data_IF_929846348749
#
_entry.id   IF_929846348749
#
_cell.length_a   1.000
_cell.length_b   1.000
_cell.length_c   1.000
_cell.angle_alpha   90.00
_cell.angle_beta   90.00
_cell.angle_gamma   90.00
#
_symmetry.space_group_name_H-M   'P 1'
#
loop_
_entity.id
_entity.type
_entity.pdbx_description
1 polymer ?
#
# COMPACT_ATOMS: atom_id res chain seq x y z
N UNK A 1 -12.20 1.01 28.98
CA UNK A 1 -11.90 -0.11 28.80
C UNK A 1 -12.61 -0.75 28.27
N UNK A 2 -14.47 -1.14 29.00
CA UNK A 2 -15.22 -2.32 28.52
C UNK A 2 -15.82 -2.13 26.92
N UNK A 3 -15.89 -1.29 26.91
CA UNK A 3 -15.97 -1.21 25.26
C UNK A 3 -14.80 -1.44 23.95
N UNK A 4 -13.48 -1.71 24.65
CA UNK A 4 -12.77 -2.18 23.94
C UNK A 4 -12.83 -3.95 23.96
N UNK A 5 -13.41 -4.47 24.80
CA UNK A 5 -13.59 -5.67 24.97
C UNK A 5 -14.44 -6.87 23.63
N UNK A 6 -15.66 -5.80 23.23
CA UNK A 6 -16.88 -6.18 22.26
C UNK A 6 -15.94 -5.90 20.95
N UNK A 7 -15.36 -4.75 20.89
CA UNK A 7 -14.50 -4.30 19.66
C UNK A 7 -13.36 -5.73 19.06
N UNK A 8 -12.73 -5.90 20.07
CA UNK A 8 -11.55 -6.78 20.25
C UNK A 8 -11.83 -8.31 20.25
N UNK A 9 -12.88 -8.76 20.67
CA UNK A 9 -13.56 -10.15 20.34
C UNK A 9 -14.26 -10.43 18.74
N UNK A 10 -15.15 -8.91 18.60
CA UNK A 10 -15.35 -9.20 17.25
C UNK A 10 -14.37 -9.37 15.91
N UNK A 11 -13.30 -8.57 16.72
CA UNK A 11 -12.34 -8.19 15.31
C UNK A 11 -11.40 -9.66 15.35
N UNK A 12 -11.55 -10.58 16.58
CA UNK A 12 -10.66 -11.65 16.30
C UNK A 12 -11.62 -12.72 16.03
N UNK A 13 -13.03 -12.96 16.08
CA UNK A 13 -13.47 -13.71 15.28
C UNK A 13 -13.61 -13.82 14.42
N UNK A 14 -13.78 -12.50 13.44
CA UNK A 14 -13.73 -12.71 12.24
C UNK A 14 -12.68 -12.86 11.44
N UNK A 15 -10.96 -12.24 12.05
CA UNK A 15 -9.63 -12.18 11.52
C UNK A 15 -9.53 -14.15 12.07
N UNK A 16 -9.84 -15.25 12.52
CA UNK A 16 -10.35 -16.32 12.94
C UNK A 16 -11.02 -17.06 11.76
N UNK A 17 -12.05 -16.55 11.82
CA UNK A 17 -12.92 -17.28 10.40
C UNK A 17 -12.07 -16.57 8.75
N UNK A 18 -11.39 -15.59 8.85
CA UNK A 18 -10.94 -15.47 8.04
C UNK A 18 -9.18 -15.91 7.49
N UNK A 19 -9.14 -16.18 8.61
CA UNK A 19 -7.85 -16.83 8.33
C UNK A 19 -7.40 -18.73 8.55
N UNK A 20 -9.15 -19.12 8.53
CA UNK A 20 -9.50 -20.72 8.77
C UNK A 20 -9.56 -20.51 7.09
N UNK A 21 -10.64 -19.60 6.52
CA UNK A 21 -10.93 -19.13 4.72
C UNK A 21 -9.79 -19.29 4.13
N UNK A 22 -8.65 -18.61 4.33
CA UNK A 22 -7.58 -18.23 3.94
C UNK A 22 -7.04 -19.95 3.32
N UNK A 23 -6.44 -20.42 5.16
CA UNK A 23 -5.81 -22.03 5.09
C UNK A 23 -7.07 -23.24 4.04
N UNK A 24 -7.79 -22.78 4.04
CA UNK A 24 -8.93 -23.41 3.10
C UNK A 24 -8.45 -23.40 1.88
N UNK A 25 -8.64 -22.08 1.42
CA UNK A 25 -7.96 -21.51 0.02
C UNK A 25 -6.79 -22.28 -0.05
N UNK A 26 -6.00 -22.05 0.45
CA UNK A 26 -4.20 -22.58 0.11
C UNK A 26 -4.10 -23.90 0.12
N UNK A 27 -4.87 -24.96 1.06
CA UNK A 27 -4.77 -26.66 1.23
C UNK A 27 -5.77 -26.59 -0.82
N UNK A 28 -7.01 -26.05 -0.64
CA UNK A 28 -7.72 -26.63 -2.07
C UNK A 28 -6.79 -25.88 -3.19
N UNK A 29 -5.86 -24.94 -3.24
CA UNK A 29 -5.17 -24.90 -4.46
C UNK A 29 -3.73 -25.59 -4.21
N UNK A 30 -3.53 -26.43 -3.37
CA UNK A 30 -2.17 -27.40 -3.25
C UNK A 30 -1.12 -26.30 -2.93
N UNK A 31 -1.27 -25.78 -2.61
CA UNK A 31 0.16 -24.58 -2.26
C UNK A 31 1.07 -25.14 -1.36
N UNK A 32 2.47 -25.47 -1.48
CA UNK A 32 3.73 -26.39 -1.22
C UNK A 32 3.59 -25.98 0.56
N UNK A 33 3.37 -24.09 1.01
CA UNK A 33 2.95 -23.89 2.38
C UNK A 33 1.97 -23.17 2.59
N UNK A 34 0.77 -23.83 2.58
CA UNK A 34 -0.42 -23.27 3.40
C UNK A 34 -0.19 -22.51 4.09
N UNK A 35 0.35 -22.69 5.49
CA UNK A 35 0.59 -21.71 6.78
C UNK A 35 0.30 -20.21 6.14
N UNK A 36 1.63 -20.06 5.42
CA UNK A 36 2.03 -18.86 5.11
C UNK A 36 0.02 -17.91 4.76
N UNK A 37 -0.46 -18.21 3.66
CA UNK A 37 -2.02 -17.99 3.55
C UNK A 37 -2.46 -17.63 4.95
N UNK A 38 -2.49 -18.25 5.83
CA UNK A 38 -3.14 -18.12 7.18
C UNK A 38 -2.49 -17.18 8.31
N UNK A 39 -0.70 -16.91 7.93
CA UNK A 39 -0.04 -15.97 8.98
C UNK A 39 -0.13 -14.18 7.80
N UNK A 40 -0.44 -14.68 6.43
CA UNK A 40 -0.69 -13.17 5.97
C UNK A 40 -2.16 -12.45 6.77
N UNK A 41 -2.94 -13.37 6.74
CA UNK A 41 -4.72 -13.15 6.99
C UNK A 41 -4.11 -12.05 8.92
N UNK A 42 -3.60 -12.93 9.55
CA UNK A 42 -3.37 -12.45 10.73
C UNK A 42 -2.47 -10.89 10.38
N UNK A 43 -1.25 -10.59 9.71
CA UNK A 43 -0.38 -9.77 9.61
C UNK A 43 -1.18 -8.43 9.02
N UNK A 44 -2.32 -8.76 8.42
CA UNK A 44 -3.15 -7.67 7.52
C UNK A 44 -3.72 -7.30 8.57
N UNK A 45 -4.36 -8.12 9.16
CA UNK A 45 -5.69 -7.54 9.57
C UNK A 45 -5.51 -6.90 11.16
N UNK A 46 -4.36 -7.40 11.49
CA UNK A 46 -3.30 -6.22 12.56
C UNK A 46 -4.15 -4.92 12.52
N UNK A 47 -4.93 -4.45 13.64
CA UNK A 47 -5.77 -3.21 13.92
C UNK A 47 -4.53 -1.85 13.93
N UNK A 48 -3.53 -2.05 14.66
CA UNK A 48 -2.43 -1.55 14.34
C UNK A 48 -1.89 -0.62 13.09
N UNK A 49 -2.48 -1.42 12.15
CA UNK A 49 -1.88 -0.96 10.77
C UNK A 49 -2.29 0.36 10.65
N UNK A 50 -3.42 1.19 11.28
CA UNK A 50 -3.81 2.76 11.04
C UNK A 50 -3.15 3.37 10.42
N UNK A 51 -2.42 3.87 10.81
CA UNK A 51 -1.12 4.73 10.02
C UNK A 51 -0.77 4.03 8.55
N UNK A 52 -0.74 3.13 8.74
CA UNK A 52 0.32 2.31 7.37
C UNK A 52 -0.54 2.12 6.34
N UNK A 53 -1.80 1.64 6.81
CA UNK A 53 -2.88 1.89 5.54
C UNK A 53 -3.15 3.00 4.51
N UNK A 54 -3.46 4.13 4.89
CA UNK A 54 -3.23 5.32 4.39
C UNK A 54 -2.05 5.71 3.97
N UNK A 55 -0.94 5.44 4.75
CA UNK A 55 0.36 5.51 4.33
C UNK A 55 0.90 4.94 3.06
N UNK A 56 0.14 3.69 2.64
CA UNK A 56 -0.03 2.51 1.80
C UNK A 56 -0.52 3.05 0.48
N UNK A 57 -1.90 3.76 0.73
CA UNK A 57 -2.26 3.99 -0.58
C UNK A 57 -1.70 5.53 -1.05
N UNK A 58 -1.33 6.45 -0.13
CA UNK A 58 -0.57 7.55 -0.44
C UNK A 58 0.58 6.90 -1.62
N UNK A 59 0.88 5.78 -1.09
CA UNK A 59 2.22 5.58 -2.42
C UNK A 59 1.72 4.56 -3.62
N UNK A 60 0.82 4.10 -3.47
CA UNK A 60 -0.08 3.29 -4.55
C UNK A 60 -0.30 4.71 -5.58
N UNK A 61 -0.86 6.00 -5.07
CA UNK A 61 -1.45 7.25 -5.47
C UNK A 61 0.04 7.57 -6.33
N UNK A 62 1.09 7.96 -5.30
CA UNK A 62 1.81 8.57 -5.83
C UNK A 62 2.73 7.92 -7.31
N UNK A 63 2.84 6.94 -6.78
CA UNK A 63 3.27 5.46 -8.53
C UNK A 63 2.71 5.46 -9.50
N UNK A 64 1.38 5.77 -9.51
CA UNK A 64 0.49 5.91 -10.88
C UNK A 64 1.03 7.19 -11.27
N UNK A 65 0.67 8.30 -10.53
CA UNK A 65 0.76 9.89 -10.92
C UNK A 65 2.20 9.86 -11.34
N UNK A 66 3.35 9.10 -11.07
CA UNK A 66 5.16 9.18 -12.01
C UNK A 66 4.61 8.65 -12.56
N UNK A 67 4.54 7.64 -12.68
CA UNK A 67 4.31 6.89 -13.91
C UNK A 67 3.52 7.22 -14.95
N UNK A 68 2.50 7.65 -14.87
CA UNK A 68 1.42 8.44 -15.73
C UNK A 68 2.69 9.66 -16.74
N UNK A 69 3.22 10.34 -15.33
CA UNK A 69 3.98 11.43 -15.61
C UNK A 69 4.79 10.78 -16.63
N UNK A 70 5.42 10.04 -16.36
CA UNK A 70 7.11 9.30 -16.94
C UNK A 70 6.56 9.02 -18.40
N UNK A 71 4.97 8.44 -18.50
CA UNK A 71 4.99 7.72 -19.79
C UNK A 71 4.61 8.89 -20.66
N UNK A 72 3.84 9.71 -20.54
CA UNK A 72 3.48 11.14 -20.86
C UNK A 72 4.86 11.54 -21.58
N UNK A 73 5.62 12.27 -20.61
CA UNK A 73 7.12 12.55 -21.07
C UNK A 73 8.00 11.97 -21.84
N UNK A 74 8.18 10.86 -21.60
CA UNK A 74 9.09 10.14 -22.49
C UNK A 74 8.83 9.93 -23.83
N UNK A 75 8.33 9.68 -24.51
CA UNK A 75 7.73 9.31 -26.14
C UNK A 75 8.12 11.70 -26.59
N UNK A 76 7.82 12.58 -25.77
CA UNK A 76 7.83 13.54 -26.05
C UNK A 76 8.97 14.19 -25.80
N UNK A 77 10.21 13.70 -24.99
CA UNK A 77 11.57 14.29 -24.76
C UNK A 77 12.65 13.20 -25.05
N UNK A 78 11.95 12.66 -25.79
CA UNK A 78 13.18 11.31 -25.97
C UNK A 78 14.39 11.69 -26.58
N UNK A 79 13.86 12.62 -27.66
CA UNK A 79 15.40 12.66 -28.98
C UNK A 79 15.89 13.85 -28.27
N UNK A 80 15.83 14.63 -27.15
CA UNK A 80 16.35 15.31 -26.27
C UNK A 80 16.60 15.31 -25.02
N UNK A 81 18.06 14.59 -24.18
CA UNK A 81 17.95 13.88 -23.23
C UNK A 81 18.49 15.00 -21.89
N UNK A 82 19.00 16.18 -22.69
CA UNK A 82 19.24 17.68 -21.60
C UNK A 82 17.89 17.79 -20.96
N UNK A 83 16.87 18.11 -21.97
CA UNK A 83 15.85 18.69 -21.12
C UNK A 83 14.75 17.79 -20.59
N UNK A 84 14.62 16.33 -21.37
CA UNK A 84 14.17 15.12 -20.62
C UNK A 84 14.30 14.80 -19.25
N UNK A 85 15.72 15.22 -18.65
CA UNK A 85 16.46 15.05 -17.18
C UNK A 85 16.24 16.56 -16.64
N UNK A 86 16.23 17.78 -17.06
CA UNK A 86 15.67 19.18 -16.65
C UNK A 86 14.23 18.85 -16.41
N UNK A 87 13.16 18.33 -17.04
CA UNK A 87 12.18 18.29 -16.83
C UNK A 87 11.50 17.31 -15.63
N UNK A 88 12.13 15.96 -15.61
CA UNK A 88 12.02 15.21 -14.75
C UNK A 88 12.28 15.67 -13.40
N UNK A 89 13.46 16.05 -13.40
CA UNK A 89 14.40 17.36 -11.60
C UNK A 89 13.05 17.97 -11.24
N UNK A 90 12.59 18.65 -11.91
CA UNK A 90 11.05 19.70 -12.22
C UNK A 90 10.48 18.97 -11.60
N UNK A 91 9.84 17.98 -12.16
CA UNK A 91 8.82 17.15 -11.74
C UNK A 91 9.07 16.69 -10.22
N UNK A 92 9.86 15.63 -10.05
CA UNK A 92 10.61 15.74 -8.65
C UNK A 92 10.46 16.49 -7.48
N UNK A 93 11.09 17.72 -8.28
CA UNK A 93 10.90 18.55 -7.56
C UNK A 93 9.49 19.18 -6.53
N UNK A 94 8.68 19.33 -7.82
CA UNK A 94 7.20 19.84 -7.24
C UNK A 94 6.56 18.95 -6.23
N UNK A 95 6.79 17.53 -6.88
CA UNK A 95 6.41 16.42 -6.40
C UNK A 95 6.96 16.21 -4.67
N UNK A 96 8.27 16.35 -4.49
CA UNK A 96 8.57 16.63 -3.34
C UNK A 96 8.18 17.95 -2.69
N UNK A 97 8.20 18.91 -2.70
CA UNK A 97 7.83 20.30 -2.35
C UNK A 97 6.13 19.31 -1.81
N UNK A 98 5.38 18.80 -2.54
CA UNK A 98 3.70 18.67 -2.44
C UNK A 98 4.05 17.91 -1.02
N UNK A 99 5.20 16.58 -0.86
CA UNK A 99 5.02 16.40 -0.34
C UNK A 99 5.65 16.59 1.54
N UNK A 100 6.48 17.55 1.10
CA UNK A 100 7.17 18.15 2.61
C UNK A 100 5.94 19.40 3.21
N UNK A 101 4.65 20.10 2.10
CA UNK A 101 3.83 20.66 2.65
C UNK A 101 2.87 20.09 3.29
N UNK A 102 2.70 18.14 2.83
CA UNK A 102 2.04 17.79 3.70
C UNK A 102 2.63 17.11 4.89
N UNK A 103 2.73 17.83 5.59
CA UNK A 103 3.11 17.89 7.14
C UNK A 103 1.80 16.78 7.87
N UNK A 104 1.01 15.86 7.41
CA UNK A 104 0.10 14.76 8.15
C UNK A 104 0.22 15.07 9.48
N UNK A 105 -0.94 15.24 10.32
CA UNK A 105 -1.05 15.30 11.74
C UNK A 105 -0.13 13.73 12.71
N UNK A 106 0.36 14.67 13.54
CA UNK A 106 1.55 12.90 14.57
C UNK A 106 0.40 12.26 15.08
#
# INVERSE_FOLDING_TARGET
MLLLDRQAWLFSVKTFLAAIAALYIGLAGNLSRPYWAMATVYIVTQPMLGPTRAKGAYRILGTLIAGAATLWMLPHLVETPLLLSAAMSLWLSGCLFIALLNRGPR
#
